data_IF_185376523493
#
_entry.id   IF_185376523493
#
_cell.length_a   1.000
_cell.length_b   1.000
_cell.length_c   1.000
_cell.angle_alpha   90.00
_cell.angle_beta   90.00
_cell.angle_gamma   90.00
#
_symmetry.space_group_name_H-M   'P 1'
#
loop_
_entity.id
_entity.type
_entity.pdbx_description
1 polymer ?
#
# COMPACT_ATOMS: atom_id res chain seq x y z
N UNK A 1 -19.75 -47.49 18.23
CA UNK A 1 -20.47 -46.72 17.61
C UNK A 1 -20.32 -45.39 17.88
N UNK A 2 -19.51 -44.65 17.63
CA UNK A 2 -19.20 -43.41 18.28
C UNK A 2 -19.56 -42.18 17.11
N UNK A 3 -20.78 -42.01 17.46
CA UNK A 3 -21.41 -40.87 16.46
C UNK A 3 -20.68 -40.37 15.46
N UNK A 4 -20.89 -40.24 14.38
CA UNK A 4 -20.39 -39.88 13.24
C UNK A 4 -20.99 -38.53 13.04
N UNK A 5 -21.90 -37.84 13.87
CA UNK A 5 -22.61 -36.81 13.40
C UNK A 5 -22.20 -35.77 14.12
N UNK A 6 -21.37 -35.76 15.04
CA UNK A 6 -20.50 -34.46 15.58
C UNK A 6 -19.78 -34.13 14.56
N UNK A 7 -19.05 -34.79 14.19
CA UNK A 7 -18.04 -34.21 13.19
C UNK A 7 -18.41 -33.42 11.76
N UNK A 8 -19.59 -33.88 11.51
CA UNK A 8 -20.38 -33.07 10.03
C UNK A 8 -20.71 -31.63 10.39
N UNK A 9 -20.92 -31.18 11.30
CA UNK A 9 -21.30 -29.97 11.76
C UNK A 9 -20.35 -28.86 12.40
N UNK A 10 -18.96 -29.79 12.78
CA UNK A 10 -17.94 -29.20 13.27
C UNK A 10 -16.87 -28.79 11.92
N UNK A 11 -17.38 -29.13 10.37
CA UNK A 11 -16.62 -28.66 9.64
C UNK A 11 -16.67 -27.99 8.97
N UNK A 12 -18.39 -27.08 8.53
CA UNK A 12 -18.87 -26.07 8.61
C UNK A 12 -18.90 -24.38 9.72
N UNK A 13 -18.73 -25.10 10.68
CA UNK A 13 -18.67 -23.98 11.61
C UNK A 13 -17.22 -23.60 12.22
N UNK A 14 -16.42 -24.90 11.24
CA UNK A 14 -15.02 -24.03 11.29
C UNK A 14 -14.63 -23.33 9.89
N UNK A 15 -15.91 -23.44 9.22
CA UNK A 15 -15.27 -22.86 8.00
C UNK A 15 -15.68 -21.00 7.99
N UNK A 16 -16.99 -21.51 8.58
CA UNK A 16 -17.60 -19.46 9.13
C UNK A 16 -16.51 -18.94 9.49
N UNK A 17 -16.26 -19.38 10.81
CA UNK A 17 -14.88 -18.79 11.34
C UNK A 17 -13.72 -18.44 10.65
N UNK A 18 -13.23 -19.24 9.64
CA UNK A 18 -11.99 -18.58 8.49
C UNK A 18 -12.75 -17.35 7.50
N UNK A 19 -13.72 -17.53 7.27
CA UNK A 19 -14.36 -15.93 6.09
C UNK A 19 -13.90 -15.02 6.87
N UNK A 20 -14.65 -14.78 8.11
CA UNK A 20 -14.22 -13.59 8.96
C UNK A 20 -12.81 -13.00 9.10
N UNK A 21 -12.01 -14.18 9.13
CA UNK A 21 -11.05 -13.61 9.14
C UNK A 21 -10.07 -12.74 8.00
N UNK A 22 -11.03 -12.42 7.11
CA UNK A 22 -10.30 -12.32 5.95
C UNK A 22 -10.13 -10.63 6.68
N UNK A 23 -9.02 -9.96 6.17
CA UNK A 23 -8.68 -8.37 7.49
C UNK A 23 -9.45 -7.88 6.56
N UNK A 24 -10.18 -6.83 6.52
CA UNK A 24 -10.95 -5.66 6.31
C UNK A 24 -9.60 -4.60 6.20
N UNK A 25 -9.17 -4.08 5.00
CA UNK A 25 -7.74 -3.39 4.83
C UNK A 25 -8.56 -2.32 4.98
N UNK A 26 -8.21 -1.43 6.25
CA UNK A 26 -8.76 -0.09 6.29
C UNK A 26 -8.14 1.23 5.11
N UNK A 27 -7.07 0.96 4.75
CA UNK A 27 -6.81 1.53 3.67
C UNK A 27 -5.87 0.82 3.03
N UNK A 28 -5.93 1.22 1.21
CA UNK A 28 -5.03 0.44 0.21
C UNK A 28 -4.58 1.70 -0.50
N UNK A 29 -3.38 1.25 -1.19
CA UNK A 29 -3.18 2.22 -2.81
C UNK A 29 -4.07 1.71 -3.58
N UNK A 30 -3.78 2.79 -4.42
CA UNK A 30 -4.55 2.76 -5.83
C UNK A 30 -3.55 2.84 -6.82
N UNK A 31 -4.08 3.60 -7.77
CA UNK A 31 -2.91 4.17 -9.10
C UNK A 31 -1.75 4.90 -8.77
N UNK A 32 -0.84 4.54 -9.26
CA UNK A 32 0.74 5.26 -9.09
C UNK A 32 0.92 5.42 -10.37
N UNK A 33 1.00 6.87 -10.59
CA UNK A 33 1.49 7.33 -12.03
C UNK A 33 2.81 9.16 -11.80
N UNK A 34 3.70 8.38 -12.10
CA UNK A 34 4.73 9.30 -12.39
C UNK A 34 4.75 10.67 -13.30
N UNK A 35 4.30 11.69 -13.09
CA UNK A 35 3.74 13.20 -14.04
C UNK A 35 5.29 14.06 -13.66
N UNK A 36 5.94 14.51 -14.19
CA UNK A 36 7.04 15.23 -13.72
C UNK A 36 6.42 16.42 -13.29
N UNK A 37 7.29 17.23 -11.89
CA UNK A 37 7.77 16.36 -11.57
C UNK A 37 7.28 15.59 -9.88
N UNK A 38 6.13 15.53 -10.50
CA UNK A 38 5.60 14.45 -9.37
C UNK A 38 5.02 13.13 -9.71
N UNK A 39 4.96 12.09 -8.19
CA UNK A 39 4.62 11.16 -8.43
C UNK A 39 2.89 11.32 -7.40
N UNK A 40 2.00 11.12 -8.24
CA UNK A 40 0.96 10.73 -8.13
C UNK A 40 0.36 9.49 -7.29
N UNK A 41 -0.44 9.26 -6.11
CA UNK A 41 -0.33 8.19 -5.56
C UNK A 41 -1.78 8.45 -5.21
N UNK A 42 -2.71 7.88 -5.37
CA UNK A 42 -4.02 7.19 -4.93
C UNK A 42 -4.19 6.39 -3.46
N UNK A 43 -4.70 7.14 -2.62
CA UNK A 43 -4.90 6.23 -1.31
C UNK A 43 -6.28 6.09 -1.11
N UNK A 44 -6.85 5.70 -0.70
CA UNK A 44 -8.19 4.80 -0.44
C UNK A 44 -8.64 4.39 0.97
N UNK A 45 -8.93 5.58 2.09
CA UNK A 45 -9.17 5.33 3.40
C UNK A 45 -10.49 4.96 3.28
N UNK A 46 -10.82 3.66 3.82
CA UNK A 46 -12.10 3.81 4.40
C UNK A 46 -12.73 3.86 5.95
N UNK A 47 -11.56 3.87 6.74
CA UNK A 47 -11.17 4.54 8.20
C UNK A 47 -11.84 6.07 8.32
N UNK A 48 -11.55 6.27 9.84
CA UNK A 48 -11.77 7.75 9.97
C UNK A 48 -10.99 8.67 9.71
N UNK A 49 -11.32 9.70 9.39
CA UNK A 49 -10.01 11.05 9.22
C UNK A 49 -8.88 10.77 10.13
N UNK A 50 -7.42 10.83 9.41
CA UNK A 50 -6.52 11.28 10.49
C UNK A 50 -5.23 11.71 9.24
N UNK A 51 -4.32 12.13 10.52
CA UNK A 51 -3.51 12.66 9.72
C UNK A 51 -2.42 11.64 9.55
N UNK A 52 -1.82 11.63 8.48
CA UNK A 52 -0.42 10.48 8.22
C UNK A 52 0.70 11.13 7.11
N UNK A 53 1.51 10.16 7.03
CA UNK A 53 2.31 10.79 5.94
C UNK A 53 2.70 9.47 5.23
N UNK A 54 3.02 10.02 3.93
CA UNK A 54 3.66 8.89 2.92
C UNK A 54 5.13 8.93 2.82
N UNK A 55 5.80 8.02 2.59
CA UNK A 55 7.03 7.73 2.63
C UNK A 55 7.27 7.21 1.32
N UNK A 56 8.30 7.75 0.43
CA UNK A 56 8.59 7.65 -0.83
C UNK A 56 9.90 6.81 -1.08
N UNK A 57 10.53 5.88 -1.15
CA UNK A 57 11.38 5.56 -1.24
C UNK A 57 12.22 4.93 -2.75
N UNK A 58 13.04 5.30 -3.52
CA UNK A 58 13.38 5.79 -4.96
C UNK A 58 14.60 4.79 -5.15
N UNK A 59 14.91 3.51 -6.13
CA UNK A 59 15.78 2.53 -6.71
C UNK A 59 15.93 2.75 -7.72
N UNK A 60 16.86 3.19 -8.27
CA UNK A 60 17.29 2.95 -9.56
C UNK A 60 17.94 1.63 -9.87
N UNK A 61 17.16 1.39 -11.05
CA UNK A 61 17.37 -0.05 -11.73
C UNK A 61 18.28 -0.30 -12.52
N UNK A 62 19.36 1.09 -13.19
CA UNK A 62 19.82 0.40 -13.65
C UNK A 62 21.39 -0.61 -13.64
N UNK A 63 21.75 -0.83 -14.85
CA UNK A 63 22.99 -2.28 -14.80
C UNK A 63 22.65 -3.02 -14.07
N UNK A 64 20.95 -3.79 -14.29
CA UNK A 64 20.66 -4.69 -13.31
C UNK A 64 20.91 -4.91 -11.58
N UNK A 65 20.97 -3.42 -11.21
CA UNK A 65 20.96 -3.38 -9.71
C UNK A 65 20.00 -2.46 -9.22
N UNK A 66 20.32 -2.73 -8.14
CA UNK A 66 19.23 -1.70 -7.19
C UNK A 66 19.25 -0.64 -6.04
N UNK A 67 19.57 0.57 -6.54
CA UNK A 67 20.55 1.69 -6.35
C UNK A 67 19.23 2.53 -5.34
N UNK A 68 19.69 2.58 -4.11
CA UNK A 68 18.47 3.78 -2.92
C UNK A 68 19.03 5.13 -3.72
N UNK A 69 18.22 5.89 -4.61
CA UNK A 69 18.74 7.53 -4.71
C UNK A 69 17.85 8.25 -4.14
N UNK A 70 16.99 8.13 -3.51
CA UNK A 70 16.23 9.30 -2.80
C UNK A 70 15.30 8.64 -2.07
N UNK A 71 15.05 9.62 -0.66
CA UNK A 71 14.02 8.99 -0.07
C UNK A 71 12.92 10.28 0.25
N UNK A 72 11.65 10.58 -0.26
CA UNK A 72 10.72 11.64 0.39
C UNK A 72 9.72 11.49 1.11
N UNK A 73 9.18 12.42 2.03
CA UNK A 73 8.60 12.64 2.93
C UNK A 73 7.48 13.59 2.63
N UNK A 74 5.99 13.45 2.61
CA UNK A 74 5.49 14.36 2.61
C UNK A 74 3.99 14.18 3.52
N UNK A 75 3.62 14.90 4.59
CA UNK A 75 2.19 15.18 5.21
C UNK A 75 1.31 14.71 4.74
N UNK A 76 0.47 14.54 5.08
CA UNK A 76 -1.00 14.29 4.48
C UNK A 76 -2.29 14.02 5.82
N UNK A 77 -3.59 14.63 5.51
CA UNK A 77 -4.53 14.64 5.99
C UNK A 77 -5.65 13.48 5.12
N UNK A 78 -5.48 12.42 5.57
CA UNK A 78 -6.35 11.09 4.99
C UNK A 78 -7.71 11.51 5.09
N UNK A 79 -8.58 12.04 4.01
CA UNK A 79 -9.63 11.81 4.48
C UNK A 79 -10.79 10.59 4.19
N UNK A 80 -11.92 10.29 4.52
CA UNK A 80 -12.67 8.97 4.24
C UNK A 80 -12.77 9.42 2.59
N UNK A 81 -12.72 7.97 2.03
CA UNK A 81 -12.91 7.60 0.71
C UNK A 81 -11.65 7.56 -0.36
N UNK A 82 -11.60 8.45 -1.49
CA UNK A 82 -9.88 8.17 -2.14
C UNK A 82 -9.67 9.65 -2.15
N UNK A 83 -8.14 9.57 -2.13
CA UNK A 83 -7.20 10.95 -1.64
C UNK A 83 -6.43 10.35 -3.21
N UNK A 84 -6.07 11.84 -3.20
CA UNK A 84 -4.61 11.87 -4.18
C UNK A 84 -3.87 12.42 -3.64
N UNK A 85 -2.55 12.17 -3.58
CA UNK A 85 -1.05 12.75 -3.36
C UNK A 85 0.12 12.65 -3.75
N UNK A 86 0.57 14.24 -4.43
CA UNK A 86 1.41 14.22 -4.83
C UNK A 86 2.51 14.66 -4.12
N UNK A 87 3.76 13.63 -4.34
CA UNK A 87 4.90 13.37 -3.80
C UNK A 87 6.00 14.31 -4.91
N UNK A 88 6.83 15.57 -4.59
CA UNK A 88 7.73 15.95 -5.72
C UNK A 88 9.15 15.13 -5.19
N UNK A 89 8.89 14.75 -6.62
CA UNK A 89 10.43 13.14 -7.15
C UNK A 89 10.53 13.51 -8.53
N UNK A 90 12.06 14.18 -8.77
CA UNK A 90 12.65 14.27 -9.99
C UNK A 90 13.54 13.32 -10.35
N UNK A 91 12.73 12.60 -11.19
CA UNK A 91 13.41 11.57 -11.85
C UNK A 91 13.91 11.80 -13.48
N UNK A 92 15.02 11.35 -13.35
CA UNK A 92 15.44 11.68 -14.97
C UNK A 92 15.16 10.17 -15.68
N UNK A 93 15.30 10.16 -17.01
CA UNK A 93 14.59 8.96 -17.98
C UNK A 93 15.34 7.99 -17.59
N UNK A 94 14.65 6.70 -17.51
CA UNK A 94 15.52 5.59 -16.50
C UNK A 94 14.08 4.42 -15.90
N UNK A 95 14.60 3.33 -15.63
CA UNK A 95 13.77 2.61 -14.83
C UNK A 95 13.70 2.30 -12.92
N UNK A 96 12.65 2.45 -12.40
CA UNK A 96 12.63 2.83 -11.33
C UNK A 96 11.94 1.92 -10.55
N UNK A 97 12.27 1.28 -9.26
CA UNK A 97 11.11 0.72 -8.36
C UNK A 97 10.87 1.70 -6.94
N UNK A 98 9.97 1.76 -6.81
CA UNK A 98 9.28 2.63 -5.88
C UNK A 98 8.83 1.92 -4.66
N UNK A 99 9.61 2.08 -3.39
CA UNK A 99 8.89 1.41 -2.56
C UNK A 99 8.12 2.81 -1.80
N UNK A 100 6.67 2.24 -1.33
CA UNK A 100 5.90 3.37 -1.26
C UNK A 100 5.02 3.00 0.40
N UNK A 101 5.39 3.61 1.53
CA UNK A 101 4.39 3.12 2.73
C UNK A 101 3.50 4.51 2.91
N UNK A 102 2.66 3.88 3.57
CA UNK A 102 1.29 4.94 3.82
C UNK A 102 1.97 4.90 5.91
N UNK A 103 2.30 5.70 6.46
CA UNK A 103 2.60 5.93 8.19
C UNK A 103 2.18 6.63 8.88
N UNK A 104 0.81 6.17 9.55
CA UNK A 104 -0.28 6.52 10.91
C UNK A 104 0.24 6.20 12.04
N UNK A 105 0.37 7.23 13.04
CA UNK A 105 0.60 6.53 14.24
C UNK A 105 1.99 6.30 15.00
N UNK A 106 2.79 6.43 13.79
CA UNK A 106 4.44 5.98 13.60
C UNK A 106 4.13 4.57 13.13
N UNK A 107 3.13 4.62 12.87
CA UNK A 107 3.29 2.40 12.66
C UNK A 107 2.43 2.57 10.83
N UNK A 108 3.46 1.59 10.38
CA UNK A 108 3.23 1.18 8.77
C UNK A 108 1.89 0.58 8.24
N UNK A 109 1.02 1.03 8.04
CA UNK A 109 -0.51 0.56 7.45
C UNK A 109 -0.37 -0.33 6.73
N UNK A 110 0.00 0.66 5.72
CA UNK A 110 -0.04 0.11 4.48
C UNK A 110 1.63 0.04 3.69
N UNK A 111 1.70 -0.89 2.61
CA UNK A 111 2.56 -0.72 1.99
C UNK A 111 2.46 -1.30 0.33
N UNK A 112 3.09 -0.55 -0.48
CA UNK A 112 3.35 -0.74 -1.98
C UNK A 112 4.57 -1.00 -2.67
N UNK A 113 4.90 -1.77 -3.27
CA UNK A 113 5.89 -1.86 -3.91
C UNK A 113 5.80 -1.54 -6.12
N UNK A 114 6.40 -0.58 -6.42
CA UNK A 114 5.91 -0.34 -8.11
C UNK A 114 7.02 -0.24 -8.87
N UNK A 115 7.12 -0.83 -9.78
CA UNK A 115 8.09 -0.49 -10.91
C UNK A 115 7.53 0.72 -11.62
N UNK A 116 8.41 2.06 -12.20
CA UNK A 116 8.08 2.61 -12.72
C UNK A 116 8.66 2.96 -14.01
N UNK A 117 8.70 3.58 -15.46
CA UNK A 117 9.59 3.77 -15.96
C UNK A 117 9.78 5.42 -16.53
N UNK A 118 10.52 6.19 -16.80
CA UNK A 118 10.20 7.30 -17.11
C UNK A 118 11.04 7.62 -18.24
N UNK A 119 10.31 8.17 -19.39
CA UNK A 119 10.34 8.27 -20.57
C UNK A 119 10.94 9.66 -21.01
#
# INVERSE_FOLDING_TARGET
>A
MTSARGKLILIPLMLVIVIFSAGCLETSFGVVEYSYPLLNIEITNSGEETDAYVQVTVFDLADFRQIEIGKYVEDIHLKTGSNMVSVPVKLKKGDYKLYIYLIENNERKVAEIRDIGVE
#
